data_IF_973680231032
#
_entry.id   IF_973680231032
#
_cell.length_a   1.000
_cell.length_b   1.000
_cell.length_c   1.000
_cell.angle_alpha   90.00
_cell.angle_beta   90.00
_cell.angle_gamma   90.00
#
_symmetry.space_group_name_H-M   'P 1'
#
loop_
_entity.id
_entity.type
_entity.pdbx_description
1 polymer ?
#
# COMPACT_ATOMS: atom_id res chain seq x y z
N UNK A 1 24.98 21.95 -12.68
CA UNK A 1 24.96 21.36 -11.45
C UNK A 1 24.33 20.05 -12.01
N UNK A 2 24.21 19.19 -12.15
CA UNK A 2 24.47 18.08 -11.67
C UNK A 2 23.96 17.21 -10.71
N UNK A 3 22.67 16.64 -9.89
CA UNK A 3 22.40 16.62 -9.54
C UNK A 3 22.37 15.45 -8.99
N UNK A 4 23.58 14.68 -8.76
CA UNK A 4 24.52 13.70 -8.40
C UNK A 4 23.67 13.21 -7.11
N UNK A 5 22.67 12.40 -7.39
CA UNK A 5 21.64 11.60 -6.23
C UNK A 5 21.20 10.43 -6.75
N UNK A 6 21.98 9.48 -6.37
CA UNK A 6 21.51 7.92 -7.12
C UNK A 6 20.64 7.81 -5.85
N UNK A 7 20.41 6.21 -5.57
CA UNK A 7 19.26 5.82 -4.76
C UNK A 7 19.47 5.87 -3.28
N UNK A 8 18.83 6.81 -2.36
CA UNK A 8 19.25 7.18 -1.11
C UNK A 8 18.56 5.71 -0.69
N UNK A 9 19.08 4.85 0.28
CA UNK A 9 18.58 4.16 1.47
C UNK A 9 18.56 4.94 2.92
N UNK A 10 17.33 5.54 3.09
CA UNK A 10 16.76 6.08 4.54
C UNK A 10 16.44 4.73 5.05
N UNK A 11 17.29 4.70 6.35
CA UNK A 11 17.00 3.50 7.34
C UNK A 11 16.04 3.69 7.93
N UNK A 12 14.74 2.62 8.17
CA UNK A 12 13.75 2.83 8.15
C UNK A 12 12.65 3.45 8.42
N UNK A 13 12.99 4.57 6.78
CA UNK A 13 11.79 5.62 6.44
C UNK A 13 10.77 4.22 5.59
N UNK A 14 11.32 3.35 5.02
CA UNK A 14 10.36 2.06 4.52
C UNK A 14 9.84 2.05 5.66
N UNK A 15 9.50 1.43 6.86
CA UNK A 15 9.01 1.27 7.65
C UNK A 15 8.04 2.15 8.29
N UNK A 16 8.18 3.00 7.77
CA UNK A 16 7.56 4.37 8.30
C UNK A 16 6.24 4.99 7.22
N UNK A 17 6.76 4.66 6.30
CA UNK A 17 5.73 4.99 4.88
C UNK A 17 4.62 3.30 5.13
N UNK A 18 5.44 2.56 5.56
CA UNK A 18 4.27 1.13 5.69
C UNK A 18 3.33 1.58 6.13
N UNK A 19 3.80 1.89 7.97
CA UNK A 19 3.10 2.10 9.22
C UNK A 19 2.17 3.01 8.88
N UNK A 20 2.10 4.57 8.12
CA UNK A 20 1.15 5.64 7.68
C UNK A 20 0.80 4.85 6.71
N UNK A 21 0.93 4.13 5.59
CA UNK A 21 -0.05 3.36 5.04
C UNK A 21 -1.02 2.73 5.26
N UNK A 22 -0.56 1.96 6.37
CA UNK A 22 -1.44 0.39 7.05
C UNK A 22 -2.89 1.53 7.57
N UNK A 23 -1.90 2.57 8.84
CA UNK A 23 -2.77 3.22 9.26
C UNK A 23 -3.87 4.44 8.64
N UNK A 24 -3.62 4.38 8.00
CA UNK A 24 -4.94 5.40 6.22
C UNK A 24 -6.18 3.62 5.66
N UNK A 25 -5.64 2.77 5.75
CA UNK A 25 -6.62 1.65 5.78
C UNK A 25 -7.22 1.25 7.15
N UNK A 26 -6.62 1.35 8.33
CA UNK A 26 -7.49 1.05 9.37
C UNK A 26 -6.93 0.03 10.24
N UNK A 27 -7.10 -0.04 11.51
CA UNK A 27 -6.89 -1.20 12.56
C UNK A 27 -6.77 -2.76 12.31
N UNK A 28 -5.08 -3.06 12.44
CA UNK A 28 -4.89 -4.51 12.32
C UNK A 28 -4.10 -4.85 11.27
N UNK A 29 -4.42 -4.09 9.77
CA UNK A 29 -3.60 -3.86 8.19
C UNK A 29 -2.23 -3.96 8.82
N UNK A 30 -1.41 -4.83 7.79
CA UNK A 30 -0.21 -4.80 7.69
C UNK A 30 0.06 -4.43 6.10
N UNK A 31 1.37 -3.25 5.94
CA UNK A 31 1.57 -3.31 4.78
C UNK A 31 3.41 -3.55 4.82
N UNK A 32 3.70 -4.60 3.92
CA UNK A 32 5.02 -4.69 3.69
C UNK A 32 5.89 -4.42 2.66
N UNK A 33 7.10 -3.62 2.83
CA UNK A 33 7.72 -2.70 1.82
C UNK A 33 9.33 -3.34 1.55
N UNK A 34 9.17 -4.42 0.64
CA UNK A 34 10.69 -4.98 0.24
C UNK A 34 11.73 -3.91 -0.76
N UNK A 35 12.92 -4.19 -0.21
CA UNK A 35 13.66 -3.54 -1.35
C UNK A 35 13.41 -2.41 -1.63
N UNK A 36 13.16 -1.23 -1.06
CA UNK A 36 12.70 -0.06 -1.05
C UNK A 36 14.17 1.23 -1.56
N UNK A 37 13.28 1.99 -2.08
CA UNK A 37 14.42 2.50 -3.15
C UNK A 37 14.50 4.43 -2.63
N UNK A 38 14.29 4.88 -2.33
CA UNK A 38 13.93 6.69 -2.52
C UNK A 38 14.46 7.31 -3.74
N UNK A 39 13.54 7.49 -5.03
CA UNK A 39 13.74 8.29 -6.42
C UNK A 39 12.70 9.74 -6.55
N UNK A 40 13.45 10.33 -7.71
CA UNK A 40 12.86 11.16 -7.98
C UNK A 40 11.81 10.75 -9.35
N UNK A 41 10.83 10.64 -9.12
CA UNK A 41 9.53 10.32 -10.61
C UNK A 41 9.69 10.78 -12.01
N UNK A 42 9.35 10.53 -12.81
CA UNK A 42 8.95 11.28 -14.04
C UNK A 42 8.34 12.39 -14.10
N UNK A 43 7.74 13.01 -12.97
CA UNK A 43 6.63 14.33 -12.80
C UNK A 43 7.82 15.09 -11.73
N UNK A 44 9.02 15.10 -11.55
CA UNK A 44 9.74 15.03 -10.53
C UNK A 44 9.13 15.43 -9.09
N UNK A 45 8.64 14.32 -8.36
CA UNK A 45 7.92 13.90 -7.63
C UNK A 45 8.61 13.07 -6.71
N UNK A 46 9.07 13.49 -5.36
CA UNK A 46 9.73 12.02 -4.53
C UNK A 46 8.79 11.24 -4.52
N UNK A 47 9.57 10.13 -4.66
CA UNK A 47 8.64 8.76 -4.17
C UNK A 47 9.72 7.48 -4.03
N UNK A 48 9.00 6.34 -3.33
CA UNK A 48 9.67 5.52 -2.63
C UNK A 48 9.22 4.29 -3.95
N UNK A 49 10.44 3.53 -4.46
CA UNK A 49 9.95 2.82 -5.61
C UNK A 49 10.23 1.67 -5.15
N UNK A 50 10.10 0.46 -4.33
CA UNK A 50 9.52 -0.80 -3.98
C UNK A 50 9.71 -1.77 -4.96
N UNK A 51 10.35 -3.19 -4.83
CA UNK A 51 11.07 -3.87 -5.48
C UNK A 51 10.14 -5.34 -5.37
N UNK A 52 8.83 -5.43 -4.22
CA UNK A 52 7.77 -5.83 -3.28
C UNK A 52 6.86 -5.57 -2.56
N UNK A 53 5.85 -5.85 -2.56
CA UNK A 53 4.49 -5.04 -1.38
C UNK A 53 3.45 -6.20 -1.56
N UNK A 54 3.20 -6.22 -0.27
CA UNK A 54 2.73 -7.39 0.69
C UNK A 54 1.28 -6.66 1.08
N UNK A 55 0.26 -6.83 1.06
CA UNK A 55 -0.77 -6.10 2.23
C UNK A 55 -1.53 -7.59 2.64
N UNK A 56 -2.01 -7.55 3.91
CA UNK A 56 -2.36 -7.98 4.96
C UNK A 56 -3.20 -7.76 5.44
N UNK A 57 -4.17 -8.42 5.33
CA UNK A 57 -6.09 -7.78 6.32
C UNK A 57 -5.38 -7.92 7.64
N UNK A 58 -6.37 -7.81 8.72
CA UNK A 58 -6.35 -7.73 10.08
C UNK A 58 -6.31 -9.55 10.41
N UNK A 59 -6.67 -10.15 10.19
CA UNK A 59 -6.74 -12.06 9.92
C UNK A 59 -5.60 -12.11 9.58
N UNK A 60 -4.41 -11.38 8.99
CA UNK A 60 -2.61 -12.14 8.39
C UNK A 60 -3.35 -12.87 7.32
N UNK A 61 -3.98 -12.59 6.56
CA UNK A 61 -3.99 -13.32 4.91
C UNK A 61 -3.37 -12.07 4.28
N UNK A 62 -3.06 -12.53 3.22
CA UNK A 62 -2.65 -11.87 2.39
C UNK A 62 -3.59 -11.44 0.91
N UNK A 63 -3.74 -9.97 1.26
CA UNK A 63 -5.10 -10.00 0.30
C UNK A 63 -4.50 -9.41 -1.07
N UNK A 64 -3.58 -8.49 -0.80
CA UNK A 64 -2.43 -7.79 -2.30
C UNK A 64 -1.11 -7.90 -2.05
N UNK A 65 -0.99 -8.27 -3.22
CA UNK A 65 0.49 -8.50 -3.87
C UNK A 65 1.22 -8.12 -5.18
N UNK A 66 1.63 -6.99 -4.86
CA UNK A 66 2.65 -6.16 -6.03
C UNK A 66 3.88 -6.20 -6.19
N UNK A 67 4.64 -6.87 -7.50
CA UNK A 67 6.20 -6.92 -7.54
C UNK A 67 6.69 -5.54 -7.66
N UNK A 68 6.06 -4.90 -8.19
CA UNK A 68 7.02 -3.57 -7.98
C UNK A 68 5.45 -2.17 -7.91
N UNK A 69 5.82 -1.54 -6.69
CA UNK A 69 4.89 -0.20 -6.35
C UNK A 69 5.92 1.05 -6.14
N UNK A 70 5.30 1.93 -6.89
CA UNK A 70 5.80 3.65 -6.47
C UNK A 70 4.81 4.30 -5.15
N UNK A 71 5.81 4.67 -4.41
CA UNK A 71 4.77 5.52 -3.44
C UNK A 71 5.46 6.84 -3.21
N UNK A 72 4.11 7.75 -3.85
CA UNK A 72 4.45 8.90 -3.56
C UNK A 72 4.61 9.52 -2.39
N UNK A 73 5.66 10.41 -2.00
CA UNK A 73 5.79 10.81 -0.13
C UNK A 73 5.76 12.95 -0.79
N UNK A 74 5.16 13.33 0.29
CA UNK A 74 5.15 14.69 0.65
C UNK A 74 6.46 14.96 1.26
N UNK A 75 7.69 15.78 0.35
CA UNK A 75 8.89 16.21 0.77
C UNK A 75 8.99 17.09 1.64
N UNK A 76 7.79 18.06 2.47
CA UNK A 76 7.92 18.64 3.46
C UNK A 76 7.89 17.85 4.29
N UNK A 77 6.96 16.83 4.41
CA UNK A 77 6.56 16.06 5.10
C UNK A 77 8.11 14.99 5.66
N UNK A 78 9.15 14.91 4.87
CA UNK A 78 10.60 14.30 5.00
C UNK A 78 11.52 15.24 5.42
N UNK A 79 11.66 16.66 5.36
CA UNK A 79 11.86 17.75 5.85
C UNK A 79 11.94 17.64 7.36
N UNK A 80 10.73 17.33 7.64
CA UNK A 80 10.78 17.27 9.11
C UNK A 80 10.63 15.68 9.71
N UNK A 81 11.20 15.05 9.01
CA UNK A 81 11.65 13.31 9.49
C UNK A 81 10.10 12.86 9.76
N UNK A 82 9.28 13.53 9.46
CA UNK A 82 7.45 12.41 9.25
C UNK A 82 7.13 12.31 7.81
N UNK A 83 7.73 11.04 6.96
CA UNK A 83 7.01 10.72 5.77
C UNK A 83 5.89 10.54 5.98
N UNK A 84 5.12 11.44 5.37
CA UNK A 84 3.56 11.11 4.35
C UNK A 84 3.25 10.84 3.16
N UNK A 85 2.85 9.53 3.06
CA UNK A 85 2.69 8.92 1.52
C UNK A 85 1.45 9.92 0.97
N UNK A 86 1.26 10.04 -0.29
CA UNK A 86 0.47 10.88 -0.96
C UNK A 86 -0.14 9.56 -1.81
N UNK A 87 0.43 8.93 -2.63
CA UNK A 87 -0.28 7.82 -3.33
C UNK A 87 0.74 6.73 -3.68
N UNK A 88 -0.08 5.49 -3.97
CA UNK A 88 0.49 4.33 -3.83
C UNK A 88 0.10 3.68 -5.67
N UNK A 89 0.98 3.54 -6.32
CA UNK A 89 0.31 3.10 -7.93
C UNK A 89 1.16 1.41 -7.87
N UNK A 90 0.63 0.76 -8.01
CA UNK A 90 0.94 -1.05 -8.00
C UNK A 90 0.84 -1.22 -9.41
N UNK A 91 2.11 -2.07 -9.88
CA UNK A 91 2.89 -2.87 -11.12
C UNK A 91 2.20 -4.21 -10.65
N UNK A 92 1.85 -4.74 -11.81
CA UNK A 92 1.49 -6.30 -11.98
C UNK A 92 1.15 -6.64 -10.70
N UNK A 93 -0.01 -6.06 -10.29
CA UNK A 93 -0.75 -6.20 -8.90
C UNK A 93 -1.63 -7.66 -9.38
N UNK A 94 -1.55 -8.79 -7.96
CA UNK A 94 -1.78 -9.91 -8.12
C UNK A 94 -3.68 -9.45 -6.65
N UNK A 95 -4.74 -9.98 -6.85
CA UNK A 95 -5.31 -9.90 -6.08
C UNK A 95 -6.40 -10.54 -6.25
N UNK A 96 -7.25 -11.11 -5.35
CA UNK A 96 -8.65 -11.73 -5.18
C UNK A 96 -9.54 -10.73 -4.75
N UNK A 97 -10.37 -10.14 -5.87
CA UNK A 97 -11.81 -9.27 -5.34
C UNK A 97 -12.61 -9.93 -5.60
N UNK A 98 -13.72 -9.72 -4.29
CA UNK A 98 -14.98 -10.06 -4.55
C UNK A 98 -16.01 -9.20 -4.61
N UNK A 99 -16.68 -9.13 -5.56
CA UNK A 99 -17.93 -8.30 -5.76
C UNK A 99 -19.65 -9.02 -5.24
N UNK A 100 -20.15 -8.33 -4.61
CA UNK A 100 -21.18 -7.82 -3.81
C UNK A 100 -22.47 -8.20 -4.99
N UNK A 101 -23.56 -8.17 -4.43
CA UNK A 101 -24.75 -8.37 -5.03
C UNK A 101 -24.87 -6.66 -5.05
N UNK A 102 -24.64 -6.46 -4.40
CA UNK A 102 -25.04 -4.45 -3.75
C UNK A 102 -23.99 -3.12 -4.36
N UNK A 103 -23.07 -4.40 -5.22
CA UNK A 103 -22.26 -3.62 -6.32
C UNK A 103 -20.68 -3.04 -5.59
N UNK A 104 -20.86 -3.47 -4.12
CA UNK A 104 -19.46 -3.47 -3.16
C UNK A 104 -18.01 -4.64 -3.39
N UNK A 105 -17.29 -3.81 -3.71
CA UNK A 105 -16.14 -4.84 -4.11
C UNK A 105 -15.18 -4.77 -2.24
N UNK A 106 -15.00 -6.03 -1.71
CA UNK A 106 -13.77 -6.57 -1.10
C UNK A 106 -12.72 -7.04 -1.41
N UNK A 107 -12.09 -7.45 -0.50
CA UNK A 107 -10.43 -8.15 -1.00
C UNK A 107 -10.49 -9.39 -0.64
N UNK A 108 -9.94 -10.52 -0.98
CA UNK A 108 -10.10 -11.79 -0.23
C UNK A 108 -8.51 -11.95 -0.34
N UNK A 109 -8.32 -12.98 0.35
CA UNK A 109 -7.24 -13.75 0.56
C UNK A 109 -6.75 -14.47 -0.65
N UNK A 110 -5.63 -13.73 -1.06
CA UNK A 110 -5.08 -14.65 -2.50
C UNK A 110 -3.79 -15.56 -1.87
N UNK A 111 -4.52 -16.97 -1.43
CA UNK A 111 -3.53 -17.73 -1.97
C UNK A 111 -3.90 -18.92 -2.90
N UNK A 112 -2.81 -19.20 -3.83
CA UNK A 112 -2.55 -20.22 -4.92
C UNK A 112 -3.48 -21.51 -4.51
N UNK A 113 -3.79 -21.86 -3.52
CA UNK A 113 -4.22 -22.72 -2.95
C UNK A 113 -5.21 -23.31 -1.63
N UNK A 114 -6.22 -22.12 -1.59
CA UNK A 114 -7.33 -22.32 -1.07
C UNK A 114 -8.96 -21.73 -1.12
N UNK A 115 -9.17 -22.93 -1.41
CA UNK A 115 -10.69 -22.89 -2.09
C UNK A 115 -11.72 -22.96 -0.47
N UNK A 116 -11.44 -21.83 0.26
CA UNK A 116 -11.94 -21.42 1.49
C UNK A 116 -13.17 -20.36 1.02
N UNK A 117 -14.35 -19.98 1.71
CA UNK A 117 -14.75 -18.91 1.18
C UNK A 117 -14.31 -17.81 2.14
N UNK A 118 -13.65 -17.13 1.55
CA UNK A 118 -12.69 -16.19 2.14
C UNK A 118 -14.04 -15.25 2.50
N UNK A 119 -14.50 -14.46 4.05
CA UNK A 119 -15.69 -13.81 3.92
C UNK A 119 -15.03 -12.68 3.96
N UNK A 120 -15.85 -11.62 3.21
CA UNK A 120 -14.94 -10.30 2.73
C UNK A 120 -15.37 -9.49 3.80
N UNK A 121 -14.33 -9.12 4.29
CA UNK A 121 -14.69 -7.72 4.85
C UNK A 121 -14.33 -6.55 4.35
N UNK A 122 -15.10 -5.85 4.41
CA UNK A 122 -15.01 -4.48 3.86
C UNK A 122 -14.24 -3.37 5.29
N UNK A 123 -13.47 -2.82 4.33
CA UNK A 123 -12.88 -2.02 5.41
C UNK A 123 -14.06 -0.81 6.06
N UNK A 124 -13.96 -0.42 7.42
CA UNK A 124 -14.81 0.13 7.95
C UNK A 124 -14.78 1.03 7.31
N UNK A 125 -13.58 2.39 6.41
CA UNK A 125 -13.96 3.39 5.41
C UNK A 125 -15.00 3.01 4.46
N UNK A 126 -15.09 2.26 4.02
CA UNK A 126 -16.08 1.60 2.76
C UNK A 126 -17.51 1.46 3.49
N UNK A 127 -17.25 0.91 4.82
CA UNK A 127 -18.79 0.82 5.53
C UNK A 127 -19.61 2.31 5.49
N UNK A 128 -18.30 3.27 6.29
CA UNK A 128 -18.84 4.73 6.17
C UNK A 128 -19.80 5.17 5.13
N UNK A 129 -18.94 4.31 3.76
CA UNK A 129 -19.21 5.31 2.31
C UNK A 129 -20.68 5.01 1.92
N UNK A 130 -21.50 3.38 2.02
CA UNK A 130 -22.22 2.76 2.00
C UNK A 130 -23.79 3.33 2.07
N UNK A 131 -23.71 4.21 2.98
CA UNK A 131 -25.13 4.76 3.40
C UNK A 131 -26.28 4.22 4.00
N UNK A 132 -26.82 4.73 4.38
CA UNK A 132 -28.08 3.99 5.10
C UNK A 132 -29.18 3.84 4.33
N UNK A 133 -29.68 2.86 3.59
CA UNK A 133 -30.49 2.58 2.90
C UNK A 133 -31.85 2.50 3.45
#
# INVERSE_FOLDING_TARGET
MRLAYGPLQIDGLSARVSAALADRIGPGWRIDLRDSTLEIDAENALALRVSGLDIRNPQGALVVRAPLALVSIDPWSLLRLSPSPRSIEFRDVQMTALVHRDGSIAFAASEPSYPGDASPHTPPSVDAARGVV
#
